data_IF_484601405542
#
_entry.id   IF_484601405542
#
_cell.length_a   1.000
_cell.length_b   1.000
_cell.length_c   1.000
_cell.angle_alpha   90.00
_cell.angle_beta   90.00
_cell.angle_gamma   90.00
#
_symmetry.space_group_name_H-M   'P 1'
#
loop_
_entity.id
_entity.type
_entity.pdbx_description
1 polymer ?
#
# COMPACT_ATOMS: atom_id res chain seq x y z
N UNK A 1 59.98 -1.85 -34.49
CA UNK A 1 58.90 -2.32 -34.31
C UNK A 1 58.82 -2.68 -32.78
N UNK A 2 59.02 -2.50 -31.79
CA UNK A 2 58.91 -2.76 -30.25
C UNK A 2 57.61 -1.96 -29.54
N UNK A 3 56.85 -0.75 -29.92
CA UNK A 3 56.24 0.35 -29.27
C UNK A 3 54.61 -0.75 -30.02
N UNK A 4 54.31 -1.57 -31.07
CA UNK A 4 53.34 -1.58 -31.30
C UNK A 4 52.68 -2.49 -30.03
N UNK A 5 54.08 -3.74 -29.88
CA UNK A 5 53.09 -4.68 -28.89
C UNK A 5 52.90 -4.64 -27.74
N UNK A 6 53.35 -3.42 -27.08
CA UNK A 6 52.59 -2.92 -25.86
C UNK A 6 51.39 -2.49 -25.59
N UNK A 7 50.77 -1.81 -26.90
CA UNK A 7 49.45 -1.48 -26.72
C UNK A 7 48.26 -2.78 -27.44
N UNK A 8 48.54 -3.47 -27.76
CA UNK A 8 48.30 -4.52 -28.51
C UNK A 8 47.42 -5.04 -27.41
N UNK A 9 48.02 -5.32 -26.22
CA UNK A 9 47.32 -6.22 -24.84
C UNK A 9 46.81 -4.84 -23.95
N UNK A 10 47.19 -3.94 -24.47
CA UNK A 10 46.28 -2.34 -23.33
C UNK A 10 45.32 -2.35 -23.72
N UNK A 11 44.96 -2.38 -24.79
CA UNK A 11 43.79 -2.00 -25.82
C UNK A 11 42.20 -3.07 -25.44
N UNK A 12 42.70 -4.33 -24.96
CA UNK A 12 41.64 -5.14 -25.24
C UNK A 12 41.50 -5.04 -23.99
N UNK A 13 42.32 -4.97 -22.72
CA UNK A 13 41.66 -4.61 -21.22
C UNK A 13 41.22 -3.68 -20.56
N UNK A 14 41.61 -2.57 -21.58
CA UNK A 14 40.46 -1.21 -21.55
C UNK A 14 39.51 -1.60 -21.60
N UNK A 15 39.14 -2.51 -22.63
CA UNK A 15 37.46 -2.61 -23.74
C UNK A 15 36.91 -3.46 -22.62
N UNK A 16 37.81 -4.35 -22.51
CA UNK A 16 37.11 -5.56 -21.03
C UNK A 16 36.45 -4.89 -20.01
N UNK A 17 37.03 -3.76 -19.19
CA UNK A 17 37.55 -3.12 -18.15
C UNK A 17 36.35 -2.10 -18.05
N UNK A 18 35.59 -1.17 -19.25
CA UNK A 18 35.04 -1.05 -19.25
C UNK A 18 33.25 -1.45 -19.82
N UNK A 19 33.19 -2.62 -20.28
CA UNK A 19 32.12 -3.77 -20.56
C UNK A 19 31.96 -4.21 -19.13
N UNK A 20 32.72 -4.49 -18.38
CA UNK A 20 32.45 -4.92 -16.83
C UNK A 20 31.97 -3.47 -16.18
N UNK A 21 32.05 -2.39 -16.45
CA UNK A 21 31.40 -1.27 -15.46
C UNK A 21 30.28 -0.98 -15.90
N UNK A 22 30.13 -1.17 -17.28
CA UNK A 22 28.68 -1.05 -17.75
C UNK A 22 28.11 -2.15 -17.47
N UNK A 23 27.92 -3.25 -17.42
CA UNK A 23 27.39 -4.65 -16.78
C UNK A 23 26.46 -4.17 -15.87
N UNK A 24 27.83 -3.65 -14.52
CA UNK A 24 27.87 -3.75 -12.87
C UNK A 24 27.03 -2.81 -12.95
N UNK A 25 26.97 -1.70 -14.06
CA UNK A 25 25.78 -0.55 -14.25
C UNK A 25 24.06 -0.68 -14.30
N UNK A 26 24.20 -1.93 -15.37
CA UNK A 26 23.07 -2.24 -15.57
C UNK A 26 22.14 -3.22 -14.33
N UNK A 27 23.07 -4.00 -13.55
CA UNK A 27 23.06 -4.91 -12.84
C UNK A 27 22.43 -4.08 -11.37
N UNK A 28 23.22 -2.99 -11.24
CA UNK A 28 22.84 -2.35 -9.56
C UNK A 28 21.78 -1.24 -10.32
N UNK A 29 21.32 -0.73 -11.48
CA UNK A 29 19.94 -0.50 -11.43
C UNK A 29 19.27 -0.88 -9.98
N UNK A 30 18.92 0.52 -9.37
CA UNK A 30 17.63 0.29 -7.89
C UNK A 30 16.82 0.00 -8.67
N UNK A 31 16.20 -1.17 -7.90
CA UNK A 31 14.95 -2.08 -8.34
C UNK A 31 14.03 -1.00 -8.04
N UNK A 32 13.51 -0.27 -8.91
CA UNK A 32 11.90 0.93 -8.71
C UNK A 32 10.98 0.08 -8.94
N UNK A 33 11.14 -0.01 -7.26
CA UNK A 33 9.65 -0.67 -6.97
C UNK A 33 8.66 0.36 -7.77
N UNK A 34 7.94 0.91 -8.41
CA UNK A 34 7.01 1.81 -9.05
C UNK A 34 6.25 2.01 -7.80
N UNK A 35 5.84 2.78 -7.45
CA UNK A 35 5.80 3.40 -6.36
C UNK A 35 4.08 3.92 -6.93
N UNK A 36 3.32 2.79 -6.54
CA UNK A 36 1.83 3.35 -7.37
C UNK A 36 1.05 4.42 -6.15
N UNK A 37 0.08 5.06 -6.32
CA UNK A 37 -0.52 6.05 -5.68
C UNK A 37 -1.37 4.59 -4.90
N UNK A 38 -1.74 4.01 -4.97
CA UNK A 38 -2.53 3.12 -4.86
C UNK A 38 -1.56 2.40 -3.13
N UNK A 39 -0.19 2.54 -3.30
CA UNK A 39 0.51 2.15 -1.87
C UNK A 39 0.45 2.99 -0.84
N UNK A 40 0.65 4.33 -2.08
CA UNK A 40 0.61 5.55 -0.95
C UNK A 40 -1.03 5.58 -0.03
N UNK A 41 -2.05 5.44 -0.68
CA UNK A 41 -3.22 5.14 -0.26
C UNK A 41 -3.41 4.13 0.57
N UNK A 42 -2.61 2.91 0.30
CA UNK A 42 -2.42 1.94 1.32
C UNK A 42 -1.92 2.11 2.71
N UNK A 43 -0.25 2.72 2.55
CA UNK A 43 0.41 3.80 3.83
C UNK A 43 -0.28 4.78 4.60
N UNK A 44 -1.13 5.22 4.26
CA UNK A 44 -1.74 6.69 4.81
C UNK A 44 -3.22 5.99 5.40
N UNK A 45 -4.00 4.60 5.03
CA UNK A 45 -5.05 3.90 5.62
C UNK A 45 -4.59 3.36 6.66
N UNK A 46 -3.42 2.39 6.48
CA UNK A 46 -2.86 1.50 7.66
C UNK A 46 -2.15 2.49 8.58
N UNK A 47 -1.59 3.70 8.10
CA UNK A 47 -1.19 4.81 9.76
C UNK A 47 -2.34 5.72 10.33
N UNK A 48 -3.42 5.61 9.40
CA UNK A 48 -4.73 6.08 10.17
C UNK A 48 -5.57 5.22 10.86
N UNK A 49 -5.79 3.92 10.39
CA UNK A 49 -5.93 3.04 11.66
C UNK A 49 -5.00 2.46 12.37
N UNK A 50 -3.99 3.22 13.04
CA UNK A 50 -3.06 2.45 13.54
C UNK A 50 -2.95 3.55 14.37
N UNK A 51 -3.52 4.84 14.30
CA UNK A 51 -3.71 6.20 15.27
C UNK A 51 -4.67 5.65 15.47
N UNK A 52 -5.81 5.38 15.01
CA UNK A 52 -6.98 5.34 15.48
C UNK A 52 -7.37 3.95 16.48
N UNK A 53 -6.40 3.19 16.75
CA UNK A 53 -6.13 1.93 17.31
C UNK A 53 -7.37 1.32 16.98
N UNK A 54 -7.71 0.88 15.67
CA UNK A 54 -8.61 -0.07 15.08
C UNK A 54 -7.75 -0.65 14.39
N UNK A 55 -8.35 -2.28 15.17
CA UNK A 55 -7.63 -3.69 14.42
C UNK A 55 -8.40 -3.74 13.30
N UNK A 56 -7.49 -4.58 12.68
CA UNK A 56 -8.05 -5.26 10.83
C UNK A 56 -7.72 -6.51 11.29
N UNK A 57 -8.17 -7.53 10.33
CA UNK A 57 -7.63 -8.54 9.85
C UNK A 57 -6.75 -8.86 8.57
N UNK A 58 -7.54 -7.96 7.44
CA UNK A 58 -7.13 -8.28 5.96
C UNK A 58 -7.59 -7.03 5.01
N UNK A 59 -6.78 -6.74 4.14
CA UNK A 59 -7.37 -5.52 3.49
C UNK A 59 -7.39 -5.95 2.28
N UNK A 60 -8.64 -6.11 1.77
CA UNK A 60 -8.34 -6.49 -0.24
C UNK A 60 -9.05 -5.16 -0.67
N UNK A 61 -8.05 -4.88 -1.94
CA UNK A 61 -7.75 -3.98 -2.84
C UNK A 61 -8.89 -4.34 -3.86
N UNK A 62 -9.83 -3.61 -4.36
CA UNK A 62 -10.39 -3.46 -5.64
C UNK A 62 -10.18 -2.29 -6.63
N UNK A 63 -9.06 -2.78 -7.70
CA UNK A 63 -8.84 -1.76 -7.95
C UNK A 63 -9.55 -0.92 -9.37
N UNK A 64 -10.43 -2.33 -9.53
CA UNK A 64 -11.65 -1.53 -10.25
C UNK A 64 -12.85 -0.78 -10.08
N UNK A 65 -13.44 -1.10 -8.54
CA UNK A 65 -14.29 -0.13 -8.02
C UNK A 65 -13.68 0.77 -7.20
N UNK A 66 -12.34 1.20 -7.24
CA UNK A 66 -12.27 2.49 -6.39
C UNK A 66 -12.11 1.83 -4.89
N UNK A 67 -12.28 0.62 -4.28
CA UNK A 67 -12.55 0.44 -2.62
C UNK A 67 -11.61 -0.73 -2.26
N UNK A 68 -11.44 -0.50 -0.83
CA UNK A 68 -10.78 -1.70 -0.25
C UNK A 68 -11.76 -2.06 1.04
N UNK A 69 -11.62 -3.85 0.84
CA UNK A 69 -12.80 -3.81 1.88
C UNK A 69 -11.94 -4.60 2.82
N UNK A 70 -11.84 -4.45 4.31
CA UNK A 70 -11.52 -4.81 5.45
C UNK A 70 -12.65 -4.88 6.60
N UNK A 71 -11.96 -6.15 7.37
CA UNK A 71 -12.81 -6.87 8.49
C UNK A 71 -12.43 -5.90 9.58
N UNK A 72 -13.06 -5.12 9.81
CA UNK A 72 -12.92 -4.17 11.83
C UNK A 72 -13.16 -5.61 12.75
N UNK A 73 -11.68 -5.36 13.39
CA UNK A 73 -12.02 -6.08 15.14
C UNK A 73 -12.66 -4.99 16.17
N UNK A 74 -13.82 -5.17 16.73
CA UNK A 74 -14.34 -3.95 17.62
C UNK A 74 -13.69 -4.35 18.88
N UNK A 75 -13.96 -5.73 18.55
CA UNK A 75 -14.15 -6.52 20.26
C UNK A 75 -13.76 -8.25 20.50
N UNK A 76 -13.35 -8.75 21.00
CA UNK A 76 -12.64 -10.03 21.11
C UNK A 76 -13.48 -11.49 20.40
N UNK A 77 -14.61 -11.00 20.44
CA UNK A 77 -15.58 -11.41 19.86
C UNK A 77 -16.45 -11.06 18.86
N UNK A 78 -16.12 -9.64 18.45
CA UNK A 78 -16.80 -8.93 17.30
C UNK A 78 -16.16 -8.07 16.52
N UNK A 79 -16.54 -8.44 14.81
CA UNK A 79 -15.74 -8.37 13.96
C UNK A 79 -16.74 -7.98 12.90
N UNK A 80 -16.96 -6.68 12.08
CA UNK A 80 -17.76 -6.49 11.14
C UNK A 80 -16.90 -5.99 9.60
N UNK A 81 -17.64 -6.09 8.74
CA UNK A 81 -16.73 -6.23 7.11
C UNK A 81 -17.08 -4.25 6.76
N UNK A 82 -16.66 -4.15 6.14
CA UNK A 82 -16.06 -2.24 6.19
C UNK A 82 -15.41 -2.46 4.88
N UNK A 83 -16.19 -1.27 3.85
CA UNK A 83 -15.88 -1.31 2.75
C UNK A 83 -15.69 0.36 2.56
N UNK A 84 -14.42 1.01 1.88
CA UNK A 84 -13.99 2.22 1.96
C UNK A 84 -13.60 2.48 0.68
N UNK A 85 -14.14 3.70 0.10
CA UNK A 85 -13.55 3.89 -1.47
C UNK A 85 -11.94 5.15 -1.10
N UNK A 86 -11.52 4.04 -2.06
CA UNK A 86 -9.90 4.85 -2.46
C UNK A 86 -9.97 6.52 -3.00
N UNK A 87 -11.39 7.17 -3.67
CA UNK A 87 -11.15 8.02 -3.87
C UNK A 87 -11.62 9.41 -2.92
N UNK A 88 -11.68 8.71 -1.48
CA UNK A 88 -11.70 9.45 -0.85
C UNK A 88 -10.85 9.50 0.81
N UNK A 89 -10.38 10.75 1.59
CA UNK A 89 -8.75 10.44 1.88
C UNK A 89 -9.13 9.72 3.52
N UNK A 90 -8.30 8.08 3.73
CA UNK A 90 -8.23 7.71 4.95
C UNK A 90 -8.59 8.29 6.16
N UNK A 91 -7.95 8.91 6.46
CA UNK A 91 -8.90 10.16 7.83
C UNK A 91 -10.16 10.25 7.95
N UNK A 92 -10.43 11.07 6.74
CA UNK A 92 -11.98 11.02 6.90
C UNK A 92 -13.09 9.68 7.36
N UNK A 93 -12.72 8.38 6.45
CA UNK A 93 -13.56 7.48 6.45
C UNK A 93 -12.98 6.87 7.70
N UNK A 94 -11.92 6.68 8.13
CA UNK A 94 -11.38 6.09 9.12
C UNK A 94 -12.45 6.99 10.86
N UNK A 95 -12.76 8.23 10.65
CA UNK A 95 -13.56 9.01 11.92
C UNK A 95 -14.66 8.88 11.56
N UNK A 96 -15.47 8.50 10.59
CA UNK A 96 -17.07 8.04 10.33
C UNK A 96 -17.39 6.84 11.33
N UNK A 97 -16.14 5.79 10.41
CA UNK A 97 -16.08 4.58 11.34
C UNK A 97 -15.67 4.51 12.42
N UNK A 98 -15.42 5.12 12.77
CA UNK A 98 -15.42 5.36 14.68
C UNK A 98 -15.94 5.98 15.13
N UNK A 99 -17.11 6.89 14.88
CA UNK A 99 -18.50 7.71 15.14
C UNK A 99 -19.17 6.83 15.11
N UNK A 100 -19.54 5.61 14.21
CA UNK A 100 -20.65 4.81 13.83
C UNK A 100 -20.36 3.39 14.78
N UNK A 101 -18.96 3.23 15.69
CA UNK A 101 -18.96 1.98 16.18
C UNK A 101 -19.19 2.91 17.80
N UNK A 102 -18.86 4.36 17.91
CA UNK A 102 -19.44 4.47 19.10
C UNK A 102 -21.10 4.92 19.41
N UNK A 103 -21.69 4.91 18.22
CA UNK A 103 -23.13 5.19 18.06
C UNK A 103 -23.72 3.55 18.27
N UNK A 104 -23.07 3.06 17.93
CA UNK A 104 -23.59 1.17 17.86
C UNK A 104 -23.21 0.71 19.59
N UNK A 105 -22.09 1.46 20.45
CA UNK A 105 -21.37 0.61 21.46
C UNK A 105 -22.49 1.88 22.41
N UNK A 106 -23.52 2.84 22.08
CA UNK A 106 -24.33 4.11 22.96
C UNK A 106 -25.37 3.35 22.91
N UNK A 107 -25.92 2.72 21.60
CA UNK A 107 -27.15 2.41 21.19
C UNK A 107 -27.52 0.64 22.06
N UNK A 108 -26.50 0.09 22.43
CA UNK A 108 -26.25 -1.47 22.54
C UNK A 108 -26.61 -2.38 21.35
N UNK A 109 -26.40 -1.97 20.09
CA UNK A 109 -26.35 -2.44 18.76
C UNK A 109 -25.06 -2.75 18.48
N UNK A 110 -24.73 -4.13 18.14
CA UNK A 110 -23.55 -4.81 17.51
C UNK A 110 -23.79 -3.92 16.03
N UNK A 111 -22.54 -3.50 15.02
CA UNK A 111 -22.24 -3.41 13.67
C UNK A 111 -22.13 -5.12 13.45
N UNK A 112 -22.94 -4.76 12.02
CA UNK A 112 -22.77 -6.05 10.81
C UNK A 112 -21.80 -6.02 9.78
N UNK A 113 -22.28 -4.43 9.10
CA UNK A 113 -21.42 -4.33 7.62
C UNK A 113 -21.54 -3.04 7.85
N UNK A 114 -20.50 -1.99 7.27
CA UNK A 114 -20.34 -0.83 6.64
C UNK A 114 -19.96 -0.33 5.74
N UNK A 115 -20.92 0.21 5.12
CA UNK A 115 -20.11 0.41 3.44
C UNK A 115 -19.72 2.14 3.44
N UNK A 116 -18.76 2.70 3.26
CA UNK A 116 -18.05 4.38 3.26
C UNK A 116 -17.59 4.37 2.04
N UNK A 117 -18.47 3.45 0.81
CA UNK A 117 -17.89 3.99 -0.69
C UNK A 117 -18.60 5.41 -0.66
N UNK A 118 -18.02 5.40 -1.84
CA UNK A 118 -18.57 7.41 -2.67
C UNK A 118 -20.52 6.62 -3.03
N UNK A 119 -20.66 5.57 -3.32
CA UNK A 119 -21.48 5.29 -4.48
C UNK A 119 -23.12 5.10 -3.23
N UNK A 120 -22.70 4.83 -2.17
CA UNK A 120 -24.11 4.17 -1.08
C UNK A 120 -23.35 4.39 -0.05
N UNK A 121 -23.34 5.14 0.98
CA UNK A 121 -22.69 4.48 2.15
C UNK A 121 -23.76 4.13 3.14
N UNK A 122 -23.57 3.10 3.86
CA UNK A 122 -24.53 2.68 4.70
C UNK A 122 -23.98 2.01 5.81
N UNK A 123 -24.43 1.71 7.17
CA UNK A 123 -24.37 0.96 8.14
C UNK A 123 -25.43 -0.17 8.55
N UNK A 124 -25.41 -1.06 8.66
CA UNK A 124 -26.35 -2.35 9.19
C UNK A 124 -26.09 -2.95 10.58
N UNK A 125 -26.96 -3.10 11.41
CA UNK A 125 -26.36 -3.14 12.61
C UNK A 125 -26.69 -4.65 13.07
#
# INVERSE_FOLDING_TARGET
MKYLSKYFFTIPIIFLTFQLIYLLGITLKPQITPYSDNNRYLTDLTNTLRLSKLQYQQLNFFDHRNEVEMIIIDQPNHSFKTIISTQLPPLSQVAALQKLIKIANIEGKELSFVDLSSRRPYATF
#
